data_IF_611286347856
#
_entry.id   IF_611286347856
#
_cell.length_a   1.000
_cell.length_b   1.000
_cell.length_c   1.000
_cell.angle_alpha   90.00
_cell.angle_beta   90.00
_cell.angle_gamma   90.00
#
_symmetry.space_group_name_H-M   'P 1'
#
loop_
_entity.id
_entity.type
_entity.pdbx_description
1 polymer ?
#
# COMPACT_ATOMS: atom_id res chain seq x y z
N UNK A 1 -2.62 -0.64 24.14
CA UNK A 1 -2.43 -2.00 24.08
C UNK A 1 -2.68 -2.68 23.64
N UNK A 2 -1.65 -3.59 23.47
CA UNK A 2 -1.67 -4.77 22.87
C UNK A 2 -2.81 -5.88 22.58
N UNK A 3 -3.73 -5.58 23.93
CA UNK A 3 -4.88 -6.15 23.71
C UNK A 3 -6.22 -5.49 22.42
N UNK A 4 -5.61 -4.11 22.24
CA UNK A 4 -6.45 -3.10 21.78
C UNK A 4 -6.51 -3.25 20.09
N UNK A 5 -7.63 -2.99 19.62
CA UNK A 5 -7.37 -2.80 18.03
C UNK A 5 -6.56 -1.82 18.30
N UNK A 6 -6.19 -1.34 16.86
CA UNK A 6 -5.34 -0.14 16.32
C UNK A 6 -6.60 0.72 16.50
N UNK A 7 -6.20 2.13 16.33
CA UNK A 7 -7.09 3.52 16.53
C UNK A 7 -7.75 3.45 14.91
N UNK A 8 -9.57 3.46 14.95
CA UNK A 8 -9.71 3.65 13.84
C UNK A 8 -9.80 5.24 13.70
N UNK A 9 -9.32 5.93 12.48
CA UNK A 9 -9.54 7.25 12.02
C UNK A 9 -10.65 7.18 10.81
N UNK A 10 -11.84 8.63 10.93
CA UNK A 10 -13.01 8.67 9.69
C UNK A 10 -11.90 8.91 8.47
N UNK A 11 -12.37 8.16 7.50
CA UNK A 11 -11.80 9.20 6.23
C UNK A 11 -12.76 9.06 5.21
N UNK A 12 -12.03 10.28 3.96
CA UNK A 12 -13.44 10.71 3.71
C UNK A 12 -13.40 9.72 1.83
N UNK A 13 -11.97 8.72 2.02
CA UNK A 13 -11.84 7.85 0.86
C UNK A 13 -13.16 6.84 0.43
N UNK A 14 -13.13 6.76 -0.33
CA UNK A 14 -14.16 6.18 -1.05
C UNK A 14 -13.60 4.35 -0.88
N UNK A 15 -14.73 3.18 0.23
CA UNK A 15 -14.04 2.37 0.30
C UNK A 15 -13.88 1.33 -1.13
N UNK A 16 -15.14 1.94 -2.13
CA UNK A 16 -15.08 1.26 -3.30
C UNK A 16 -14.58 2.14 -4.78
N UNK A 17 -13.52 2.82 -3.92
CA UNK A 17 -12.58 3.77 -5.37
C UNK A 17 -11.98 2.75 -6.27
N UNK A 18 -12.23 2.86 -7.29
CA UNK A 18 -11.63 2.28 -8.37
C UNK A 18 -10.16 2.70 -9.23
N UNK A 19 -9.31 2.32 -9.55
CA UNK A 19 -8.13 3.03 -9.83
C UNK A 19 -7.71 1.92 -10.79
N UNK A 20 -8.20 2.52 -12.49
CA UNK A 20 -8.09 1.58 -13.53
C UNK A 20 -6.74 1.76 -14.17
N UNK A 21 -5.76 3.04 -13.36
CA UNK A 21 -4.19 2.78 -13.63
C UNK A 21 -3.47 1.35 -13.08
N UNK A 22 -4.28 1.04 -12.33
CA UNK A 22 -3.52 -0.35 -11.73
C UNK A 22 -3.38 -1.46 -12.38
N UNK A 23 -4.08 -1.48 -13.70
CA UNK A 23 -3.76 -2.52 -15.06
C UNK A 23 -2.39 -2.18 -15.55
N UNK A 24 -2.39 -1.28 -15.50
CA UNK A 24 -1.19 -0.59 -16.49
C UNK A 24 0.18 -0.50 -15.69
N UNK A 25 0.16 -0.55 -14.74
CA UNK A 25 1.28 -0.48 -13.30
C UNK A 25 2.22 -1.80 -13.98
N UNK A 26 1.44 -2.88 -13.91
CA UNK A 26 2.38 -4.44 -14.00
C UNK A 26 2.39 -4.31 -15.83
N UNK A 27 3.65 -4.33 -16.06
CA UNK A 27 3.82 -4.75 -17.50
C UNK A 27 3.85 -6.09 -18.16
N UNK A 28 3.12 -6.75 -18.99
CA UNK A 28 2.86 -7.62 -19.78
C UNK A 28 4.23 -8.67 -19.66
N UNK A 29 5.65 -8.17 -19.89
CA UNK A 29 6.89 -9.19 -19.47
C UNK A 29 6.52 -9.17 -18.04
N UNK A 30 6.73 -10.00 -17.17
CA UNK A 30 7.41 -10.17 -16.10
C UNK A 30 8.41 -10.27 -15.84
N UNK A 31 9.53 -9.79 -16.88
CA UNK A 31 11.10 -9.64 -16.58
C UNK A 31 11.16 -7.63 -16.37
N UNK A 32 10.00 -7.16 -16.71
CA UNK A 32 10.19 -5.86 -16.66
C UNK A 32 9.63 -5.36 -15.36
N UNK A 33 10.82 -4.58 -14.72
CA UNK A 33 10.32 -4.22 -13.16
C UNK A 33 9.10 -2.81 -13.56
N UNK A 34 8.29 -2.90 -12.07
CA UNK A 34 7.57 -1.53 -11.87
C UNK A 34 7.41 -1.48 -10.26
N UNK A 35 7.16 -0.32 -10.11
CA UNK A 35 7.04 0.37 -8.85
C UNK A 35 5.89 -0.40 -8.42
N UNK A 36 6.26 -1.58 -7.17
CA UNK A 36 5.20 -1.89 -6.36
C UNK A 36 4.78 -0.69 -5.35
N UNK A 37 5.17 0.51 -5.15
CA UNK A 37 5.11 1.32 -3.68
C UNK A 37 3.87 1.81 -4.93
N UNK A 38 3.90 2.65 -6.09
CA UNK A 38 2.85 3.09 -7.19
C UNK A 38 1.24 2.60 -6.65
N UNK A 39 1.38 0.95 -6.46
CA UNK A 39 0.12 0.11 -6.41
C UNK A 39 -0.12 0.38 -5.07
N UNK A 40 0.45 0.00 -3.89
CA UNK A 40 0.61 0.45 -2.70
C UNK A 40 -0.09 1.95 -2.53
N UNK A 41 0.39 2.85 -2.87
CA UNK A 41 -0.25 4.32 -2.87
C UNK A 41 -1.57 4.22 -3.44
N UNK A 42 -2.00 3.58 -4.28
CA UNK A 42 -3.17 3.53 -4.67
C UNK A 42 -4.53 3.02 -4.18
N UNK A 43 -3.94 2.03 -3.92
CA UNK A 43 -4.66 0.88 -2.45
C UNK A 43 -5.43 1.36 -1.29
N UNK A 44 -4.50 2.30 -0.71
CA UNK A 44 -4.55 2.93 0.82
C UNK A 44 -5.39 4.25 0.67
N UNK A 45 -5.78 4.07 1.71
CA UNK A 45 -6.41 5.70 1.68
C UNK A 45 -5.54 6.73 2.01
N UNK A 46 -6.20 7.64 1.06
CA UNK A 46 -5.68 9.00 0.27
C UNK A 46 -4.49 9.17 -0.05
N UNK A 47 -3.86 7.63 -0.80
CA UNK A 47 -2.64 7.13 -1.28
C UNK A 47 -1.82 7.78 0.15
N UNK A 48 -2.05 7.29 0.84
CA UNK A 48 -0.47 7.38 2.34
C UNK A 48 -0.12 6.14 2.40
N UNK A 49 1.24 5.90 2.42
CA UNK A 49 1.84 4.78 3.56
C UNK A 49 3.15 5.31 4.18
N UNK A 50 2.91 4.54 5.25
CA UNK A 50 4.45 4.73 6.18
C UNK A 50 5.11 3.92 5.72
N UNK A 51 6.29 3.97 4.96
CA UNK A 51 6.85 2.53 5.25
C UNK A 51 8.18 2.44 5.93
N UNK A 52 8.13 1.31 6.21
CA UNK A 52 9.28 1.33 7.24
C UNK A 52 10.85 0.61 6.72
N UNK A 53 12.00 0.66 6.89
CA UNK A 53 13.44 0.56 6.20
C UNK A 53 13.36 0.61 5.11
N UNK A 54 12.73 1.60 4.66
CA UNK A 54 13.14 2.31 3.20
C UNK A 54 13.92 1.73 2.63
N UNK A 55 15.61 2.31 3.02
CA UNK A 55 16.53 2.29 3.07
C UNK A 55 17.20 1.04 3.17
N UNK A 56 16.58 -0.19 3.65
CA UNK A 56 17.20 -1.24 3.78
C UNK A 56 16.55 -2.30 2.93
N UNK A 57 17.07 -3.28 2.55
CA UNK A 57 16.54 -4.32 1.81
C UNK A 57 15.14 -4.19 0.65
N UNK A 58 15.43 -3.27 -0.01
CA UNK A 58 14.63 -2.50 -1.13
C UNK A 58 13.97 -3.78 -2.30
N UNK A 59 14.31 -4.67 -2.32
CA UNK A 59 13.96 -5.92 -3.08
C UNK A 59 11.88 -6.46 -2.16
N UNK A 60 12.23 -5.90 -0.91
CA UNK A 60 10.56 -6.28 -0.33
C UNK A 60 9.81 -4.51 0.43
N UNK A 61 9.09 -3.94 0.13
CA UNK A 61 8.44 -3.08 1.13
C UNK A 61 7.63 -3.46 2.00
N UNK A 62 8.03 -2.99 3.12
CA UNK A 62 7.23 -3.11 4.40
C UNK A 62 7.01 -1.66 4.70
N UNK A 63 5.23 -1.51 5.77
CA UNK A 63 4.96 -0.61 6.48
C UNK A 63 3.33 -0.45 6.85
N UNK A 64 3.17 0.78 7.17
CA UNK A 64 1.51 0.75 7.39
C UNK A 64 1.20 1.64 6.40
N UNK A 65 -0.45 1.27 6.33
CA UNK A 65 -1.52 2.50 5.96
C UNK A 65 -2.60 2.46 6.05
N UNK A 66 -3.63 3.24 5.69
CA UNK A 66 -5.22 2.87 6.21
C UNK A 66 -6.09 1.92 5.32
N UNK A 67 -6.72 1.03 5.52
CA UNK A 67 -8.18 1.28 4.60
C UNK A 67 -9.61 1.11 5.41
N UNK A 68 -9.85 2.15 4.27
CA UNK A 68 -11.63 2.61 5.19
C UNK A 68 -11.21 2.69 6.78
N UNK A 69 -10.29 3.75 7.34
CA UNK A 69 -9.80 4.21 8.63
C UNK A 69 -9.54 3.29 9.45
N UNK A 70 -8.93 1.93 9.04
CA UNK A 70 -8.51 0.88 9.98
C UNK A 70 -7.27 1.00 9.37
N UNK A 71 -6.46 0.93 10.63
CA UNK A 71 -4.56 0.37 10.29
C UNK A 71 -4.69 -0.60 9.48
N UNK A 72 -3.94 -0.98 8.81
CA UNK A 72 -3.65 -1.96 7.96
C UNK A 72 -1.76 -2.35 7.83
N UNK A 73 -1.32 -3.29 7.88
CA UNK A 73 0.10 -3.86 7.19
C UNK A 73 0.44 -3.99 6.26
N UNK A 74 1.50 -3.53 5.32
CA UNK A 74 1.78 -4.00 4.14
C UNK A 74 3.07 -4.88 4.10
N UNK A 75 2.89 -5.73 3.87
CA UNK A 75 4.34 -7.04 3.33
C UNK A 75 4.20 -7.29 1.68
N UNK A 76 5.27 -6.62 0.89
CA UNK A 76 5.51 -6.45 -0.62
C UNK A 76 6.23 -7.00 -1.14
N UNK A 77 6.33 -8.12 -2.13
CA UNK A 77 7.74 -7.68 -3.13
C UNK A 77 8.36 -6.94 -4.26
N UNK A 78 9.08 -6.51 -4.16
CA UNK A 78 9.63 -5.07 -4.99
C UNK A 78 10.73 -5.63 -6.28
N UNK A 79 9.87 -5.98 -7.41
CA UNK A 79 10.46 -6.61 -8.60
C UNK A 79 11.72 -5.83 -8.93
#
# INVERSE_FOLDING_TARGET
>A
NNSEAPPSVKTSDDPNRLDNNLINIVPEDSLKPYDMKEIIYSILDDNKFFEIHELFAQNVVVGFGRMNGKTVGIIASHP
#
